data_IF_306411042428
#
_entry.id   IF_306411042428
#
_cell.length_a   1.000
_cell.length_b   1.000
_cell.length_c   1.000
_cell.angle_alpha   90.00
_cell.angle_beta   90.00
_cell.angle_gamma   90.00
#
_symmetry.space_group_name_H-M   'P 1'
#
loop_
_entity.id
_entity.type
_entity.pdbx_description
1 polymer ?
#
# COMPACT_ATOMS: atom_id res chain seq x y z
N UNK A 1 -23.94 -0.10 0.21
CA UNK A 1 -23.26 0.40 1.34
C UNK A 1 -21.69 1.32 0.94
N UNK A 2 -22.04 2.76 1.15
CA UNK A 2 -21.01 3.68 1.23
C UNK A 2 -19.63 3.57 1.23
N UNK A 3 -18.96 3.57 0.44
CA UNK A 3 -17.40 3.63 0.69
C UNK A 3 -16.94 4.86 1.27
N UNK A 4 -16.47 4.53 3.00
CA UNK A 4 -16.13 5.45 3.13
C UNK A 4 -14.33 5.95 2.91
N UNK A 5 -14.15 6.34 1.61
CA UNK A 5 -13.01 7.19 1.82
C UNK A 5 -12.74 8.02 2.91
N UNK A 6 -11.24 8.43 3.09
CA UNK A 6 -10.86 9.56 4.13
C UNK A 6 -11.07 11.04 3.20
N UNK A 7 -11.77 11.80 3.98
CA UNK A 7 -11.99 13.44 2.84
C UNK A 7 -10.33 13.28 1.88
N UNK A 8 -11.29 13.98 0.59
CA UNK A 8 -10.44 14.26 -0.46
C UNK A 8 -9.31 15.39 0.37
N UNK A 9 -8.09 15.43 0.22
CA UNK A 9 -7.43 16.54 1.07
C UNK A 9 -7.03 17.27 -1.03
N UNK A 10 -7.63 18.37 -0.68
CA UNK A 10 -8.06 19.44 -1.66
C UNK A 10 -7.12 20.07 -3.19
N UNK A 11 -5.84 18.98 -3.32
CA UNK A 11 -4.89 19.51 -4.27
C UNK A 11 -4.23 18.04 -5.04
N UNK A 12 -4.71 16.68 -4.82
CA UNK A 12 -4.15 15.21 -5.20
C UNK A 12 -4.75 15.09 -6.34
N UNK A 13 -4.26 14.93 -7.74
CA UNK A 13 -4.88 14.25 -8.90
C UNK A 13 -5.48 12.48 -8.65
N UNK A 14 -6.43 12.13 -8.63
CA UNK A 14 -7.48 10.93 -8.22
C UNK A 14 -6.82 9.93 -9.75
N UNK A 15 -7.65 8.77 -9.90
CA UNK A 15 -6.74 7.81 -10.59
C UNK A 15 -7.54 8.22 -12.37
N UNK A 16 -8.92 8.87 -11.98
CA UNK A 16 -8.82 9.39 -13.30
C UNK A 16 -8.36 10.66 -14.22
N UNK A 17 -8.38 11.34 -13.58
CA UNK A 17 -6.94 12.47 -13.20
C UNK A 17 -5.56 12.38 -14.34
N UNK A 18 -5.18 11.26 -13.75
CA UNK A 18 -4.02 11.09 -13.98
C UNK A 18 -3.81 10.02 -15.12
N UNK A 19 -4.86 8.99 -15.21
CA UNK A 19 -4.90 8.29 -16.37
C UNK A 19 -5.39 8.99 -17.85
N UNK A 20 -5.84 10.39 -17.45
CA UNK A 20 -6.40 11.22 -18.85
C UNK A 20 -5.29 11.65 -19.31
N UNK A 21 -4.09 11.97 -18.85
CA UNK A 21 -2.66 12.00 -19.09
C UNK A 21 -1.90 11.40 -19.84
N UNK A 22 -2.03 10.17 -18.93
CA UNK A 22 -1.07 8.96 -19.63
C UNK A 22 -1.67 8.28 -20.52
N UNK A 23 -2.62 8.18 -21.07
CA UNK A 23 -3.42 7.67 -22.67
C UNK A 23 -2.89 8.29 -23.20
N UNK A 24 -2.54 10.02 -23.15
CA UNK A 24 -2.27 10.51 -24.76
C UNK A 24 -0.41 10.53 -24.77
N UNK A 25 0.21 10.38 -23.95
CA UNK A 25 1.43 9.82 -24.12
C UNK A 25 2.00 8.52 -24.60
N UNK A 26 2.68 8.12 -25.37
CA UNK A 26 2.10 6.61 -25.45
C UNK A 26 3.45 6.10 -24.34
N UNK A 27 4.71 6.72 -24.76
CA UNK A 27 6.12 6.56 -23.41
C UNK A 27 5.39 6.04 -21.80
N UNK A 28 4.08 7.52 -21.61
CA UNK A 28 4.52 7.04 -20.30
C UNK A 28 2.94 5.81 -20.43
N UNK A 29 2.05 5.60 -21.14
CA UNK A 29 0.99 4.85 -21.16
C UNK A 29 1.68 3.44 -21.53
N UNK A 30 2.55 3.01 -22.29
CA UNK A 30 3.76 1.90 -21.89
C UNK A 30 4.28 1.48 -20.88
N UNK A 31 4.85 2.10 -20.26
CA UNK A 31 5.84 2.09 -18.70
C UNK A 31 4.48 1.82 -18.03
N UNK A 32 3.12 2.76 -18.04
CA UNK A 32 2.05 1.88 -16.86
C UNK A 32 1.68 0.46 -17.50
N UNK A 33 1.65 0.53 -18.11
CA UNK A 33 0.91 -1.31 -19.09
C UNK A 33 1.81 -2.26 -18.42
N UNK A 34 3.01 -1.94 -18.26
CA UNK A 34 4.32 -2.41 -18.06
C UNK A 34 4.35 -2.72 -16.62
N UNK A 35 4.01 -1.54 -16.02
CA UNK A 35 3.59 -2.01 -14.47
C UNK A 35 2.32 -2.72 -13.95
N UNK A 36 1.80 -2.81 -14.47
CA UNK A 36 0.24 -3.72 -14.52
C UNK A 36 1.02 -5.03 -14.58
N UNK A 37 1.50 -5.61 -15.97
CA UNK A 37 2.23 -6.95 -15.92
C UNK A 37 3.34 -7.02 -14.81
N UNK A 38 4.05 -6.26 -14.56
CA UNK A 38 4.85 -6.39 -13.23
C UNK A 38 4.25 -6.71 -11.70
N UNK A 39 3.32 -6.26 -11.55
CA UNK A 39 2.37 -6.05 -10.60
C UNK A 39 1.38 -7.43 -10.31
N UNK A 40 1.06 -8.36 -11.69
CA UNK A 40 0.38 -9.35 -11.53
C UNK A 40 0.98 -10.27 -11.55
N UNK A 41 2.58 -10.75 -11.84
CA UNK A 41 3.37 -11.30 -11.84
C UNK A 41 4.00 -11.33 -10.32
N UNK A 42 4.49 -10.07 -9.43
CA UNK A 42 4.45 -10.44 -8.39
C UNK A 42 3.23 -10.61 -7.57
N UNK A 43 1.94 -10.51 -7.45
CA UNK A 43 1.02 -10.98 -7.00
C UNK A 43 0.90 -12.25 -6.92
N UNK A 44 1.74 -13.23 -7.77
CA UNK A 44 1.63 -14.65 -8.24
C UNK A 44 2.70 -15.22 -7.46
N UNK A 45 3.78 -14.51 -6.89
CA UNK A 45 4.86 -14.57 -6.18
C UNK A 45 4.07 -14.37 -4.64
N UNK A 46 3.68 -13.53 -4.69
CA UNK A 46 3.46 -13.14 -2.88
C UNK A 46 2.23 -13.98 -2.47
N UNK A 47 1.51 -14.40 -3.57
CA UNK A 47 0.09 -15.20 -3.09
C UNK A 47 0.94 -16.86 -3.12
N UNK A 48 1.62 -17.40 -3.49
CA UNK A 48 2.59 -18.70 -3.75
C UNK A 48 3.04 -18.63 -2.17
N UNK A 49 4.08 -17.50 -1.74
CA UNK A 49 4.34 -17.42 -0.43
C UNK A 49 3.66 -17.80 0.49
N UNK A 50 2.20 -17.24 0.86
CA UNK A 50 1.16 -17.30 1.15
C UNK A 50 0.78 -18.43 1.59
N UNK A 51 0.85 -19.27 0.54
CA UNK A 51 0.20 -20.92 0.11
C UNK A 51 1.44 -21.64 0.83
N UNK A 52 2.51 -21.34 0.70
CA UNK A 52 3.78 -22.30 1.46
C UNK A 52 3.54 -22.13 3.22
N UNK A 53 3.31 -20.79 3.66
CA UNK A 53 3.46 -20.08 5.05
C UNK A 53 1.87 -20.85 5.43
N UNK A 54 1.05 -21.64 4.63
CA UNK A 54 -0.33 -21.59 5.23
C UNK A 54 -0.11 -23.10 5.32
N UNK A 55 0.86 -23.94 5.07
CA UNK A 55 1.22 -25.53 5.18
C UNK A 55 0.11 -26.40 5.44
N UNK A 56 -0.70 -26.09 4.34
CA UNK A 56 -2.04 -27.37 4.32
C UNK A 56 -2.84 -26.87 5.37
N UNK A 57 -2.55 -25.90 6.11
CA UNK A 57 -3.32 -25.04 7.34
C UNK A 57 -4.66 -24.53 6.61
N UNK A 58 -6.05 -24.85 6.85
CA UNK A 58 -6.94 -24.15 5.75
C UNK A 58 -7.59 -24.29 4.34
N UNK A 59 -8.11 -25.21 4.17
CA UNK A 59 -7.89 -26.16 3.06
C UNK A 59 -8.10 -25.22 1.60
N UNK A 60 -9.83 -24.59 2.09
CA UNK A 60 -10.07 -23.96 1.83
C UNK A 60 -9.64 -23.04 0.87
N UNK A 61 -9.17 -21.72 2.12
CA UNK A 61 -8.37 -20.82 1.99
C UNK A 61 -7.11 -21.24 0.71
N UNK A 62 -6.53 -22.03 1.21
CA UNK A 62 -5.23 -22.71 -0.38
C UNK A 62 -5.98 -22.50 -1.48
N UNK A 63 -6.61 -23.21 -1.53
CA UNK A 63 -7.66 -23.98 -3.23
C UNK A 63 -7.99 -22.60 -3.97
N UNK A 64 -8.58 -21.31 -2.69
CA UNK A 64 -8.99 -20.46 -3.77
C UNK A 64 -7.56 -19.35 -4.01
N UNK A 65 -6.51 -19.61 -3.21
CA UNK A 65 -5.39 -18.79 -3.30
C UNK A 65 -4.52 -19.39 -4.71
N UNK A 66 -5.01 -21.10 -4.88
CA UNK A 66 -4.51 -21.10 -6.42
C UNK A 66 -5.18 -20.67 -7.54
N UNK A 67 -6.62 -20.61 -7.54
CA UNK A 67 -7.05 -20.34 -8.07
C UNK A 67 -6.90 -18.24 -8.94
N UNK A 68 -6.87 -17.80 -7.70
CA UNK A 68 -6.27 -16.43 -7.42
C UNK A 68 -4.78 -16.48 -8.44
N UNK A 69 -4.03 -16.91 -7.92
CA UNK A 69 -2.69 -17.31 -8.27
C UNK A 69 -2.73 -17.20 -10.06
N UNK A 70 -3.77 -18.59 -10.40
CA UNK A 70 -3.92 -18.72 -11.97
C UNK A 70 -4.54 -17.59 -12.73
N UNK A 71 -5.41 -16.82 -12.32
CA UNK A 71 -5.94 -15.59 -12.81
C UNK A 71 -4.87 -14.55 -12.72
N UNK A 72 -4.20 -14.01 -11.66
CA UNK A 72 -2.92 -13.21 -12.12
C UNK A 72 -1.78 -13.51 -12.60
N UNK A 73 -1.89 -14.83 -13.18
CA UNK A 73 -0.66 -15.96 -14.14
C UNK A 73 -1.45 -15.13 -15.45
N UNK A 74 -3.01 -15.01 -15.98
CA UNK A 74 -3.33 -15.25 -16.81
C UNK A 74 -3.68 -13.40 -17.03
N UNK A 75 -3.65 -12.52 -16.27
CA UNK A 75 -3.51 -11.66 -16.05
C UNK A 75 -1.98 -10.73 -16.65
N UNK A 76 -0.63 -11.10 -16.22
CA UNK A 76 0.22 -11.14 -16.36
C UNK A 76 0.80 -11.86 -18.08
N UNK A 77 -0.14 -12.82 -18.52
CA UNK A 77 0.24 -13.17 -19.47
C UNK A 77 -0.34 -12.37 -20.52
N UNK A 78 -1.76 -11.83 -20.69
CA UNK A 78 -2.76 -10.93 -21.51
C UNK A 78 -1.62 -9.64 -21.52
N UNK A 79 -1.13 -8.91 -20.47
CA UNK A 79 -0.63 -7.85 -20.24
C UNK A 79 0.76 -7.96 -21.00
N UNK A 80 1.60 -8.74 -20.71
CA UNK A 80 2.68 -9.28 -22.13
C UNK A 80 2.77 -8.96 -23.00
N UNK A 81 1.58 -9.64 -23.86
CA UNK A 81 0.80 -10.42 -24.92
C UNK A 81 0.85 -8.92 -25.71
N UNK A 82 -0.31 -8.20 -25.16
CA UNK A 82 -0.32 -6.84 -25.10
C UNK A 82 0.66 -5.74 -25.87
N UNK A 83 1.86 -5.92 -24.84
CA UNK A 83 3.03 -5.26 -24.48
C UNK A 83 3.94 -5.33 -25.99
N UNK A 84 4.29 -6.88 -26.01
CA UNK A 84 5.54 -7.35 -27.25
C UNK A 84 4.04 -7.12 -28.54
N UNK A 85 3.04 -6.84 -28.44
CA UNK A 85 2.11 -6.77 -30.44
C UNK A 85 1.79 -5.12 -30.36
N UNK A 86 2.74 -4.47 -28.93
CA UNK A 86 2.50 -3.03 -29.42
C UNK A 86 4.22 -2.14 -29.27
N UNK A 87 4.81 -3.33 -29.47
CA UNK A 87 6.34 -3.11 -29.73
C UNK A 87 7.23 -2.35 -28.31
N UNK A 88 6.44 -2.47 -27.73
CA UNK A 88 7.15 -1.90 -26.10
C UNK A 88 8.05 -2.60 -25.36
N UNK A 89 8.56 -2.02 -24.43
CA UNK A 89 9.98 -2.85 -23.59
C UNK A 89 9.38 -3.68 -22.61
N UNK A 90 9.96 -4.95 -22.39
CA UNK A 90 9.00 -6.09 -21.20
C UNK A 90 9.90 -5.89 -20.27
N UNK A 91 11.37 -4.84 -20.05
CA UNK A 91 11.53 -4.90 -19.04
C UNK A 91 11.14 -4.61 -17.58
N UNK A 92 11.72 -4.60 -16.18
CA UNK A 92 11.40 -4.01 -14.87
C UNK A 92 11.16 -2.74 -15.00
N UNK A 93 9.74 -2.50 -15.10
CA UNK A 93 9.61 -1.11 -15.08
C UNK A 93 10.31 -0.08 -13.75
N UNK A 94 11.07 1.10 -14.31
CA UNK A 94 12.36 2.07 -13.32
C UNK A 94 11.27 2.84 -12.70
N UNK A 95 11.97 3.14 -11.57
CA UNK A 95 11.54 4.07 -10.44
C UNK A 95 10.96 3.53 -8.97
N UNK A 96 10.67 4.07 -8.40
CA UNK A 96 9.80 3.26 -6.97
C UNK A 96 8.53 2.24 -7.57
N UNK A 97 8.99 1.19 -7.33
CA UNK A 97 7.41 0.57 -7.45
C UNK A 97 6.52 0.34 -6.06
N UNK A 98 5.25 0.72 -6.40
CA UNK A 98 4.05 0.78 -5.56
C UNK A 98 4.13 -0.53 -4.50
N UNK A 99 4.78 -1.77 -5.52
CA UNK A 99 4.19 -3.01 -4.26
C UNK A 99 5.95 -3.30 -3.46
N UNK A 100 6.46 -2.30 -4.15
CA UNK A 100 7.85 -2.22 -3.36
C UNK A 100 7.92 -1.55 -1.97
N UNK A 101 7.11 -0.55 -2.27
CA UNK A 101 7.17 1.11 -1.42
C UNK A 101 5.71 0.31 -0.14
N UNK A 102 4.46 -0.79 -0.50
CA UNK A 102 4.17 -1.18 0.09
C UNK A 102 4.65 -1.99 0.93
N UNK A 103 5.18 -3.40 0.42
CA UNK A 103 5.58 -4.24 1.18
C UNK A 103 7.06 -3.81 2.15
N UNK A 104 7.65 -2.59 2.25
CA UNK A 104 8.14 -1.72 2.95
C UNK A 104 7.89 -1.43 4.08
N UNK A 105 6.16 -0.83 3.80
CA UNK A 105 5.35 -0.14 5.01
C UNK A 105 4.76 -1.26 5.71
N UNK A 106 4.68 -2.87 4.77
CA UNK A 106 4.34 -4.30 5.57
C UNK A 106 5.24 -4.60 6.73
N UNK A 107 6.63 -4.59 6.46
CA UNK A 107 7.50 -5.50 6.76
C UNK A 107 8.07 -5.24 8.36
N UNK A 108 7.46 -4.36 8.82
CA UNK A 108 8.32 -3.57 10.20
C UNK A 108 7.33 -3.60 11.03
N UNK A 109 5.85 -4.66 10.83
CA UNK A 109 5.07 -4.56 12.20
C UNK A 109 4.99 -6.33 12.43
N UNK A 110 5.90 -6.90 12.40
CA UNK A 110 5.11 -8.33 13.55
C UNK A 110 5.86 -9.04 13.50
N UNK A 111 7.12 -9.61 12.46
CA UNK A 111 8.15 -10.95 12.18
C UNK A 111 9.15 -10.14 13.66
N UNK A 112 8.90 -10.31 14.80
CA UNK A 112 9.88 -10.04 15.77
C UNK A 112 10.67 -11.72 15.99
N UNK A 113 11.90 -11.62 15.88
CA UNK A 113 12.49 -12.96 16.10
C UNK A 113 12.05 -13.78 17.39
N UNK A 114 11.06 -14.91 17.44
CA UNK A 114 11.48 -16.00 18.24
C UNK A 114 9.78 -15.85 19.04
N UNK A 115 8.72 -14.86 18.17
CA UNK A 115 7.66 -14.78 18.95
C UNK A 115 6.72 -16.03 17.85
N UNK A 116 6.06 -16.74 18.38
CA UNK A 116 4.88 -17.99 17.90
C UNK A 116 4.28 -17.34 17.04
N UNK A 117 3.96 -17.49 15.75
CA UNK A 117 3.24 -16.72 14.79
C UNK A 117 1.48 -16.86 15.09
N UNK A 118 0.80 -16.28 15.70
CA UNK A 118 -0.71 -15.88 15.91
C UNK A 118 -1.27 -15.87 14.34
N UNK A 119 -1.45 -17.67 13.68
CA UNK A 119 -1.78 -17.58 12.80
C UNK A 119 -3.41 -16.81 12.32
N UNK A 120 -3.57 -16.79 13.05
CA UNK A 120 -5.11 -15.78 12.73
C UNK A 120 -4.99 -14.17 12.27
N UNK A 121 -3.80 -13.71 13.39
CA UNK A 121 -3.76 -12.56 12.96
C UNK A 121 -3.00 -11.99 11.95
N UNK A 122 -1.92 -13.24 11.59
CA UNK A 122 -1.41 -13.10 10.10
C UNK A 122 -2.35 -13.20 9.01
N UNK A 123 -3.35 -14.13 8.96
CA UNK A 123 -4.22 -14.33 8.17
C UNK A 123 -4.75 -13.09 7.81
N UNK A 124 -5.90 -12.37 8.87
CA UNK A 124 -6.88 -11.28 8.72
C UNK A 124 -5.82 -10.27 7.63
N UNK A 125 -4.46 -10.17 8.79
CA UNK A 125 -3.50 -8.53 8.04
C UNK A 125 -2.90 -9.40 6.68
N UNK A 126 -2.75 -10.25 6.13
CA UNK A 126 -2.26 -10.77 4.84
C UNK A 126 -3.82 -10.37 3.74
N UNK A 127 -4.77 -11.43 4.44
CA UNK A 127 -6.13 -10.97 3.61
C UNK A 127 -6.49 -8.94 3.43
N UNK A 128 -6.67 -8.56 4.67
CA UNK A 128 -6.34 -6.98 4.41
C UNK A 128 -5.80 -6.56 3.85
N UNK A 129 -4.33 -6.52 3.56
CA UNK A 129 -3.60 -6.18 2.37
C UNK A 129 -3.69 -6.29 1.16
N UNK A 130 -3.78 -7.84 0.97
CA UNK A 130 -4.11 -7.76 -0.36
C UNK A 130 -5.47 -7.58 -1.00
N UNK A 131 -6.61 -7.91 -0.22
CA UNK A 131 -7.73 -6.76 -0.47
C UNK A 131 -7.61 -5.62 -0.69
N UNK A 132 -7.05 -4.24 -0.29
CA UNK A 132 -6.46 -3.21 -0.53
C UNK A 132 -5.69 -3.09 -1.44
N UNK A 133 -4.84 -4.01 -1.87
CA UNK A 133 -3.93 -3.57 -3.35
C UNK A 133 -5.24 -3.98 -4.83
N UNK A 134 -5.97 -4.95 -4.71
CA UNK A 134 -7.00 -5.91 -5.44
C UNK A 134 -7.98 -4.12 -5.48
N UNK A 135 -8.37 -3.87 -4.55
CA UNK A 135 -9.13 -2.44 -4.85
C UNK A 135 -8.80 -1.26 -5.31
N UNK A 136 -7.33 -1.36 -5.85
CA UNK A 136 -6.51 -0.29 -6.44
C UNK A 136 -6.49 -0.31 -7.39
N UNK A 137 -5.62 -1.94 -8.02
CA UNK A 137 -5.95 -2.45 -9.18
C UNK A 137 -7.50 -1.64 -10.62
N UNK A 138 -8.54 -2.82 -9.07
CA UNK A 138 -9.68 -2.66 -10.26
C UNK A 138 -10.22 -0.74 -9.92
N UNK A 139 -9.68 -0.17 -9.34
CA UNK A 139 -10.26 1.53 -9.12
C UNK A 139 -9.21 1.90 -10.74
N UNK A 140 -7.83 1.39 -10.89
CA UNK A 140 -6.89 1.99 -11.71
C UNK A 140 -7.61 1.29 -13.49
N UNK A 141 -7.65 0.15 -13.46
CA UNK A 141 -8.42 -0.56 -14.70
C UNK A 141 -9.44 0.30 -15.11
N UNK A 142 -10.61 0.73 -13.92
CA UNK A 142 -11.55 1.28 -14.32
C UNK A 142 -11.26 2.76 -14.84
N UNK A 143 -10.80 3.16 -13.99
CA UNK A 143 -10.18 4.93 -14.60
C UNK A 143 -9.43 4.64 -16.04
N UNK A 144 -8.81 3.64 -16.02
CA UNK A 144 -8.01 3.21 -17.31
C UNK A 144 -9.19 3.28 -18.67
N UNK A 145 -9.99 2.34 -18.93
CA UNK A 145 -11.04 2.33 -19.59
C UNK A 145 -11.84 3.80 -19.54
N UNK A 146 -11.90 4.35 -18.79
CA UNK A 146 -12.91 5.29 -18.77
C UNK A 146 -11.89 6.36 -19.31
N UNK A 147 -10.68 6.52 -19.53
CA UNK A 147 -9.70 6.99 -20.27
C UNK A 147 -9.10 7.43 -21.32
N UNK A 148 -9.49 5.92 -21.89
CA UNK A 148 -9.43 5.31 -23.27
C UNK A 148 -10.64 5.69 -24.03
N UNK A 149 -11.63 5.86 -23.61
CA UNK A 149 -12.98 5.71 -23.90
C UNK A 149 -13.29 7.46 -24.51
N UNK A 150 -12.16 8.57 -24.04
CA UNK A 150 -12.42 9.99 -24.30
C UNK A 150 -11.20 10.26 -25.07
N UNK A 151 -10.48 9.37 -25.75
CA UNK A 151 -9.06 9.25 -26.75
C UNK A 151 -9.70 8.95 -28.70
N UNK A 152 -8.93 9.46 -29.41
CA UNK A 152 -9.69 8.94 -30.94
C UNK A 152 -9.22 7.33 -30.61
N UNK A 153 -10.33 6.75 -30.84
CA UNK A 153 -9.96 5.23 -31.67
C UNK A 153 -9.19 4.89 -32.38
N UNK A 154 -8.01 4.71 -31.94
CA UNK A 154 -7.18 3.75 -32.67
C UNK A 154 -6.59 2.48 -32.64
N UNK A 155 -6.50 1.39 -33.04
CA UNK A 155 -5.72 0.24 -33.43
C UNK A 155 -4.80 -0.11 -31.71
N UNK A 156 -4.58 0.27 -31.55
CA UNK A 156 -3.26 0.62 -30.35
C UNK A 156 -4.50 0.78 -28.70
N UNK A 157 -5.25 1.74 -29.03
CA UNK A 157 -6.26 2.18 -27.88
C UNK A 157 -6.93 0.75 -27.82
N UNK A 158 -7.37 0.29 -28.86
CA UNK A 158 -8.69 -0.59 -28.85
C UNK A 158 -7.94 -1.99 -28.42
N UNK A 159 -6.77 -2.20 -28.50
CA UNK A 159 -6.27 -3.55 -27.91
C UNK A 159 -6.05 -2.98 -26.38
N UNK A 160 -6.01 -1.89 -25.85
CA UNK A 160 -5.15 -1.44 -24.43
C UNK A 160 -6.87 -1.97 -23.74
N UNK A 161 -7.79 -1.32 -24.63
CA UNK A 161 -9.56 -1.38 -23.82
C UNK A 161 -9.58 -2.91 -24.01
N UNK A 162 -9.84 -3.11 -24.43
CA UNK A 162 -9.93 -5.14 -24.75
C UNK A 162 -9.42 -5.80 -23.22
N UNK A 163 -7.73 -5.64 -23.68
CA UNK A 163 -7.09 -6.23 -22.77
C UNK A 163 -7.64 -5.93 -21.24
N UNK A 164 -7.50 -4.70 -20.66
CA UNK A 164 -8.11 -3.84 -19.65
C UNK A 164 -9.37 -4.78 -19.21
N UNK A 165 -10.31 -4.67 -20.38
CA UNK A 165 -11.90 -4.70 -19.74
C UNK A 165 -12.00 -6.28 -19.62
N UNK A 166 -11.09 -6.95 -20.40
CA UNK A 166 -11.22 -8.35 -19.74
C UNK A 166 -10.79 -8.87 -18.78
N UNK A 167 -9.57 -7.91 -17.77
CA UNK A 167 -8.76 -8.32 -16.85
C UNK A 167 -9.93 -7.80 -16.18
N UNK A 168 -10.18 -6.47 -15.70
CA UNK A 168 -11.27 -6.27 -14.88
C UNK A 168 -12.49 -6.44 -13.91
N UNK A 169 -13.28 -8.28 -14.24
CA UNK A 169 -14.19 -8.57 -13.88
C UNK A 169 -13.64 -9.20 -13.13
N UNK A 170 -12.28 -9.90 -13.09
CA UNK A 170 -11.62 -10.91 -12.89
C UNK A 170 -11.37 -10.33 -11.28
N UNK A 171 -10.64 -9.19 -11.38
CA UNK A 171 -9.93 -8.08 -10.36
C UNK A 171 -10.92 -8.01 -9.59
N UNK A 172 -12.66 -7.55 -9.80
CA UNK A 172 -13.42 -7.57 -8.83
C UNK A 172 -14.34 -8.41 -8.34
N UNK A 173 -14.00 -9.79 -9.13
CA UNK A 173 -13.98 -10.96 -8.06
C UNK A 173 -12.91 -11.27 -6.58
N UNK A 174 -11.63 -10.90 -7.12
CA UNK A 174 -10.58 -11.19 -5.95
C UNK A 174 -10.97 -10.17 -5.05
N UNK A 175 -11.48 -8.93 -5.14
CA UNK A 175 -11.70 -8.09 -4.15
C UNK A 175 -12.94 -8.48 -3.42
N UNK A 176 -14.16 -9.34 -4.07
CA UNK A 176 -15.21 -9.61 -3.47
C UNK A 176 -14.93 -10.74 -2.80
N UNK A 177 -14.03 -11.51 -3.24
CA UNK A 177 -13.42 -12.94 -2.51
C UNK A 177 -12.54 -12.05 -0.82
N UNK A 178 -11.73 -11.44 -1.24
CA UNK A 178 -11.15 -10.42 0.53
C UNK A 178 -12.20 -10.20 0.92
N UNK A 179 -12.83 -9.36 0.66
CA UNK A 179 -13.85 -9.13 1.52
C UNK A 179 -15.14 -9.95 2.43
N UNK A 180 -15.13 -11.32 1.47
CA UNK A 180 -15.67 -12.37 1.74
C UNK A 180 -15.08 -13.18 2.91
N UNK A 181 -13.97 -13.42 2.90
CA UNK A 181 -12.97 -13.92 4.05
C UNK A 181 -12.57 -12.92 4.93
N UNK A 182 -12.33 -11.94 4.89
CA UNK A 182 -13.01 -10.75 5.85
C UNK A 182 -13.89 -10.73 6.59
N UNK A 183 -14.26 -10.56 6.22
CA UNK A 183 -16.12 -10.94 6.84
C UNK A 183 -16.47 -11.96 7.96
N UNK A 184 -15.90 -13.33 7.16
CA UNK A 184 -15.99 -14.79 7.60
C UNK A 184 -15.17 -14.49 9.07
N UNK A 185 -14.22 -13.74 8.96
CA UNK A 185 -13.15 -14.21 9.91
C UNK A 185 -13.50 -12.93 11.04
N UNK A 186 -14.11 -11.90 10.74
CA UNK A 186 -15.03 -11.13 11.68
C UNK A 186 -16.27 -11.51 12.42
N UNK A 187 -16.30 -12.36 11.71
CA UNK A 187 -17.91 -13.17 12.41
C UNK A 187 -17.27 -14.34 13.70
N UNK A 188 -15.86 -14.39 13.70
CA UNK A 188 -15.69 -15.59 14.45
C UNK A 188 -16.07 -15.30 16.05
N UNK A 189 -15.38 -13.98 16.09
CA UNK A 189 -15.31 -13.38 17.48
C UNK A 189 -15.57 -11.95 17.61
N UNK A 190 -15.86 -11.35 18.27
CA UNK A 190 -15.31 -10.03 18.78
C UNK A 190 -14.24 -9.45 18.61
N UNK A 191 -13.02 -10.17 19.12
CA UNK A 191 -11.61 -9.98 18.99
C UNK A 191 -11.78 -9.96 17.56
N UNK A 192 -12.31 -10.90 16.93
CA UNK A 192 -11.44 -10.58 15.50
C UNK A 192 -12.60 -9.48 14.68
N UNK A 193 -13.97 -9.62 14.93
CA UNK A 193 -14.57 -8.62 14.25
C UNK A 193 -13.45 -7.04 14.68
N UNK A 194 -13.01 -6.74 15.60
CA UNK A 194 -12.27 -5.72 15.71
C UNK A 194 -10.93 -5.50 15.04
N UNK A 195 -10.09 -6.84 15.08
CA UNK A 195 -8.56 -6.93 14.67
C UNK A 195 -8.85 -7.12 12.67
N UNK A 196 -10.42 -7.24 12.75
CA UNK A 196 -10.27 -6.67 10.44
C UNK A 196 -10.74 -5.26 10.44
N UNK A 197 -11.52 -4.60 11.70
CA UNK A 197 -11.62 -3.56 10.87
C UNK A 197 -10.47 -2.66 11.52
N UNK A 198 -8.97 -2.71 12.30
CA UNK A 198 -8.52 -2.25 12.25
C UNK A 198 -7.65 -2.66 11.24
N UNK A 199 -7.11 -3.90 11.08
CA UNK A 199 -6.56 -4.17 9.39
C UNK A 199 -6.86 -3.55 8.37
N UNK A 200 -8.23 -3.92 8.06
CA UNK A 200 -8.64 -2.81 7.02
C UNK A 200 -8.57 -1.42 6.76
N UNK A 201 -8.32 -0.75 8.27
CA UNK A 201 -7.75 0.99 8.25
C UNK A 201 -6.37 0.98 7.90
N UNK A 202 -6.36 0.03 9.14
CA UNK A 202 -4.07 0.48 8.71
C UNK A 202 -4.03 0.01 7.30
N UNK A 203 -4.47 -1.02 6.34
CA UNK A 203 -3.83 -1.21 5.18
C UNK A 203 -4.10 -0.48 4.20
N UNK A 204 -5.31 0.10 4.12
CA UNK A 204 -6.04 1.26 3.56
C UNK A 204 -5.25 2.82 3.82
N UNK A 205 -4.45 2.64 4.60
CA UNK A 205 -3.55 4.04 4.72
C UNK A 205 -2.27 3.85 4.44
N UNK A 206 -1.72 2.49 4.40
CA UNK A 206 -0.25 2.22 4.37
C UNK A 206 -0.62 1.91 2.74
N UNK A 207 -1.98 1.43 1.78
CA UNK A 207 -1.61 1.54 0.43
C UNK A 207 -1.94 2.90 -0.20
N UNK A 208 -2.88 3.65 0.94
CA UNK A 208 -2.85 5.02 -0.05
C UNK A 208 -1.34 5.72 0.34
N UNK A 209 -0.57 5.69 1.41
CA UNK A 209 0.90 5.99 1.16
C UNK A 209 1.72 5.82 0.16
N UNK A 210 1.84 4.26 0.02
CA UNK A 210 2.66 3.73 -1.23
C UNK A 210 2.15 4.10 -2.65
N UNK A 211 0.80 4.59 -2.69
CA UNK A 211 0.75 4.69 -3.96
C UNK A 211 0.40 6.36 -3.87
N UNK A 212 0.84 7.23 -3.07
CA UNK A 212 1.55 8.73 -3.70
C UNK A 212 1.91 8.87 -3.90
N UNK A 213 3.64 7.34 -3.31
CA UNK A 213 5.10 7.64 -3.55
C UNK A 213 5.05 7.37 -4.72
N UNK A 214 4.52 6.06 -5.06
CA UNK A 214 4.58 5.72 -6.27
C UNK A 214 4.40 7.14 -7.80
N UNK A 215 3.37 8.02 -6.78
CA UNK A 215 3.01 9.11 -7.65
C UNK A 215 3.74 10.64 -7.68
N UNK A 216 4.87 10.09 -6.93
CA UNK A 216 5.48 11.81 -6.13
C UNK A 216 6.34 12.31 -6.80
N UNK A 217 6.06 12.58 -8.45
CA UNK A 217 7.28 13.50 -9.80
C UNK A 217 7.08 14.83 -9.16
N UNK A 218 6.33 15.41 -7.86
CA UNK A 218 6.11 16.63 -7.85
C UNK A 218 6.61 17.61 -6.89
N UNK A 219 6.84 18.45 -7.19
CA UNK A 219 7.59 19.19 -5.83
C UNK A 219 6.86 19.38 -4.62
N UNK A 220 7.32 19.12 -2.77
CA UNK A 220 6.92 18.61 -1.61
C UNK A 220 6.80 17.74 -1.74
N UNK A 221 7.52 16.39 -2.25
CA UNK A 221 7.32 14.66 -1.96
C UNK A 221 7.34 14.66 -0.66
N UNK A 222 8.42 14.73 -0.17
CA UNK A 222 9.17 14.74 1.51
C UNK A 222 8.41 15.17 2.41
N UNK A 223 7.42 16.16 2.59
CA UNK A 223 6.45 16.85 3.30
C UNK A 223 5.62 16.00 3.27
N UNK A 224 5.26 15.63 2.29
CA UNK A 224 3.97 14.44 2.16
C UNK A 224 3.93 13.33 2.56
N UNK A 225 5.05 12.62 2.12
CA UNK A 225 5.45 11.28 3.06
C UNK A 225 5.58 11.65 4.49
N UNK A 226 6.53 12.75 4.94
CA UNK A 226 6.36 13.00 6.54
C UNK A 226 5.60 12.80 6.73
N UNK A 227 4.10 13.82 6.31
CA UNK A 227 2.90 13.38 7.20
C UNK A 227 2.27 12.25 7.08
N UNK A 228 2.10 11.29 5.72
CA UNK A 228 1.72 9.84 5.80
C UNK A 228 2.29 9.23 6.82
N UNK A 229 3.55 9.12 7.10
CA UNK A 229 4.54 8.38 8.49
C UNK A 229 3.81 8.63 9.82
N UNK A 230 2.82 10.23 10.08
CA UNK A 230 2.48 10.18 11.32
C UNK A 230 1.21 9.61 11.21
N UNK A 231 0.45 9.98 9.97
CA UNK A 231 -1.08 9.34 9.79
C UNK A 231 -0.98 7.71 10.28
N UNK A 232 0.15 6.86 9.05
CA UNK A 232 0.09 5.47 9.18
C UNK A 232 0.34 5.10 10.87
N UNK A 233 1.34 6.32 11.57
CA UNK A 233 1.85 5.41 13.05
C UNK A 233 0.86 5.54 14.02
N UNK A 234 -0.36 6.34 13.57
CA UNK A 234 -2.15 7.07 14.05
C UNK A 234 -2.56 5.80 14.06
N UNK A 235 -2.71 5.21 13.66
CA UNK A 235 -3.41 3.59 13.37
C UNK A 235 -2.53 2.64 13.90
N UNK A 236 -1.42 2.49 14.50
CA UNK A 236 -0.83 1.82 14.93
C UNK A 236 -1.04 1.82 16.58
N UNK A 237 -0.83 1.16 17.45
CA UNK A 237 -0.74 1.25 18.85
C UNK A 237 -0.15 2.10 19.67
N UNK A 238 -0.21 2.70 20.51
CA UNK A 238 0.62 4.29 21.10
C UNK A 238 1.85 3.96 21.48
N UNK A 239 2.25 2.18 21.68
CA UNK A 239 3.47 1.82 22.27
C UNK A 239 4.06 1.60 20.86
N UNK A 240 3.83 1.23 19.63
CA UNK A 240 4.37 1.11 18.43
C UNK A 240 4.56 1.64 17.75
N UNK A 241 4.03 3.08 17.98
CA UNK A 241 4.10 4.43 17.07
C UNK A 241 5.36 4.77 17.24
N UNK A 242 6.25 5.27 18.23
CA UNK A 242 7.64 5.49 18.21
C UNK A 242 8.44 4.30 17.42
N UNK A 243 8.63 3.24 17.50
CA UNK A 243 9.45 2.03 16.70
C UNK A 243 9.26 2.64 15.12
N UNK A 244 7.87 2.36 14.92
CA UNK A 244 7.92 2.46 13.42
C UNK A 244 7.96 4.28 12.56
N UNK A 245 7.97 5.19 13.43
CA UNK A 245 8.48 6.53 12.84
C UNK A 245 10.08 6.41 13.30
N UNK A 246 10.65 6.00 14.05
CA UNK A 246 12.06 6.13 13.81
C UNK A 246 12.75 5.39 13.04
N UNK A 247 12.24 4.51 13.09
CA UNK A 247 12.40 3.23 11.39
C UNK A 247 12.50 4.05 10.09
N UNK A 248 11.55 4.83 9.80
CA UNK A 248 11.32 5.29 8.56
C UNK A 248 11.58 6.73 8.30
N UNK A 249 11.54 7.66 9.23
CA UNK A 249 11.92 8.67 9.25
C UNK A 249 12.87 9.30 8.74
N UNK A 250 14.45 8.70 9.12
CA UNK A 250 15.70 8.91 7.95
C UNK A 250 15.44 8.79 7.11
N UNK A 251 14.74 7.97 6.69
CA UNK A 251 14.84 7.80 5.27
C UNK A 251 13.72 8.80 4.30
N UNK A 252 13.32 9.69 5.08
CA UNK A 252 12.63 10.49 4.25
C UNK A 252 13.08 12.13 4.25
N UNK A 253 13.91 12.23 5.48
CA UNK A 253 14.53 13.47 5.89
C UNK A 253 15.90 13.86 5.38
N UNK A 254 15.97 15.00 4.69
CA UNK A 254 17.14 15.65 3.89
C UNK A 254 18.62 15.13 5.27
N UNK A 255 19.70 14.95 3.87
CA UNK A 255 21.03 14.60 4.79
C UNK A 255 21.64 15.70 5.56
N UNK A 256 20.86 16.94 5.86
CA UNK A 256 21.33 18.07 7.09
C UNK A 256 20.72 17.63 8.11
N UNK A 257 19.72 16.94 8.02
CA UNK A 257 18.36 16.67 9.70
C UNK A 257 19.06 15.22 9.80
N UNK A 258 19.87 14.14 9.44
CA UNK A 258 19.71 12.96 9.34
C UNK A 258 20.81 12.99 11.03
N UNK A 259 22.01 13.41 11.16
CA UNK A 259 22.42 13.67 12.56
C UNK A 259 21.36 13.61 13.84
N UNK A 260 20.57 14.40 13.72
CA UNK A 260 19.72 14.78 14.86
C UNK A 260 18.78 13.09 14.80
N UNK A 261 18.36 13.03 13.70
CA UNK A 261 17.67 11.65 13.61
C UNK A 261 18.04 10.48 14.06
N UNK A 262 19.77 10.46 13.65
CA UNK A 262 20.36 9.48 14.31
C UNK A 262 20.57 9.57 15.42
N UNK A 263 21.00 10.29 16.45
CA UNK A 263 21.03 10.89 17.82
C UNK A 263 19.36 10.30 18.61
N UNK A 264 18.32 10.62 17.81
CA UNK A 264 17.38 10.00 18.36
C UNK A 264 16.81 8.84 18.57
N UNK A 265 17.50 8.20 17.50
CA UNK A 265 17.47 6.69 17.12
C UNK A 265 18.43 6.22 18.34
N UNK A 266 19.39 6.14 18.51
CA UNK A 266 20.17 6.19 19.65
C UNK A 266 20.29 6.71 21.17
N UNK A 267 18.98 7.83 21.38
CA UNK A 267 18.31 8.08 22.22
C UNK A 267 17.39 6.85 23.23
N UNK A 268 16.48 6.17 21.85
CA UNK A 268 15.38 4.92 22.01
C UNK A 268 16.09 3.70 22.40
N UNK A 269 16.80 3.20 21.43
CA UNK A 269 17.19 1.89 21.44
C UNK A 269 18.22 1.81 22.53
N UNK A 270 18.51 2.80 23.34
CA UNK A 270 19.48 3.04 24.77
C UNK A 270 18.26 3.19 26.30
N UNK A 271 17.08 3.63 25.97
CA UNK A 271 15.94 3.82 26.95
C UNK A 271 14.66 4.34 26.49
N UNK A 272 13.72 2.96 25.69
CA UNK A 272 13.14 3.85 24.72
C UNK A 272 11.70 4.37 25.79
N UNK A 273 11.47 3.91 27.16
CA UNK A 273 10.51 4.17 28.23
C UNK A 273 10.85 6.06 28.20
N UNK A 274 11.97 6.45 28.78
CA UNK A 274 12.73 7.60 28.73
C UNK A 274 12.39 8.62 27.70
N UNK A 275 12.49 7.92 26.38
CA UNK A 275 12.61 8.71 25.38
C UNK A 275 11.16 9.41 24.65
N UNK A 276 9.80 8.32 24.98
CA UNK A 276 8.38 8.60 25.29
C UNK A 276 8.26 9.90 25.71
N UNK A 277 8.65 9.56 26.86
CA UNK A 277 8.33 10.57 28.45
C UNK A 277 8.90 11.50 28.59
N UNK A 278 10.09 12.25 27.94
CA UNK A 278 10.92 13.30 28.23
C UNK A 278 11.19 13.70 26.65
N UNK A 279 11.42 13.01 25.83
CA UNK A 279 12.27 13.22 24.23
C UNK A 279 11.07 13.50 23.03
N UNK A 280 10.05 12.78 22.99
CA UNK A 280 8.55 13.12 21.93
C UNK A 280 8.22 14.16 22.35
N UNK A 281 7.93 14.90 23.13
CA UNK A 281 7.02 16.12 23.13
C UNK A 281 8.08 17.06 22.91
N UNK A 282 9.34 17.02 23.89
CA UNK A 282 10.78 18.54 22.87
C UNK A 282 10.90 17.82 21.45
N UNK A 283 10.31 17.13 20.64
CA UNK A 283 10.98 17.26 19.70
C UNK A 283 9.99 17.47 18.58
N UNK A 284 8.64 17.09 19.14
CA UNK A 284 6.94 17.50 18.76
C UNK A 284 6.37 18.74 18.57
N UNK A 285 7.62 19.50 19.69
CA UNK A 285 6.74 20.73 20.27
C UNK A 285 5.90 20.92 21.20
N UNK A 286 5.61 19.61 22.15
CA UNK A 286 4.20 19.88 22.64
C UNK A 286 4.99 19.89 24.29
N UNK A 287 5.81 21.63 24.34
CA UNK A 287 6.01 22.09 25.63
C UNK A 287 4.39 22.45 26.15
N UNK A 288 4.02 21.75 27.44
CA UNK A 288 3.54 22.41 28.09
C UNK A 288 3.71 23.89 28.70
N UNK A 289 2.88 24.90 28.42
CA UNK A 289 2.71 26.27 28.49
C UNK A 289 2.42 26.08 30.51
N UNK A 290 3.06 26.19 31.06
CA UNK A 290 3.32 26.27 32.42
C UNK A 290 4.43 26.32 33.09
N UNK A 291 5.67 26.92 32.43
CA UNK A 291 6.79 27.87 33.00
C UNK A 291 6.96 28.75 32.64
N UNK A 292 6.20 29.98 32.51
CA UNK A 292 6.55 31.19 32.11
C UNK A 292 6.17 32.48 33.50
N UNK A 293 5.07 31.78 34.44
CA UNK A 293 4.64 32.56 35.36
C UNK A 293 5.91 32.19 36.81
N UNK A 294 7.38 31.62 36.63
CA UNK A 294 8.13 31.79 37.82
C UNK A 294 9.26 32.53 37.38
N UNK A 295 9.21 33.56 36.63
CA UNK A 295 10.40 34.79 36.62
C UNK A 295 10.03 36.24 36.59
N UNK A 296 8.52 36.20 36.78
CA UNK A 296 8.12 37.61 37.36
C UNK A 296 8.00 38.18 39.14
N UNK A 297 8.96 37.82 40.02
CA UNK A 297 8.49 38.20 41.39
C UNK A 297 10.29 38.17 41.92
#
# INVERSE_FOLDING_TARGET
MTVTYPRKLRDQFGAREILEFVVRDPEIHYLTLNRYRYSEQRACKDLTILIERLDGKNRELIRDLSRHIHDEARHAQWLTDLLYELGAELNTPPGPSYIDEFERLLDDNGGRPGHELDLEEFLIDTLAAINVTEKRGCLYFSAHIHALKQVPETRENTLVHECIERILPEEAAHVRWGNRWLAQMARTSAKNAARVEEAKRRYAAIEHAAFEVSMDVTLGAEWRRTQRLFEIAETLPVWERPGYLMEHLPRIVPETQLARLTFAQMAFQRDPVRFVQRFLPALLGFERTDEIQRKAS
#
